data_IF_415656895456
#
_entry.id   IF_415656895456
#
_cell.length_a   1.000
_cell.length_b   1.000
_cell.length_c   1.000
_cell.angle_alpha   90.00
_cell.angle_beta   90.00
_cell.angle_gamma   90.00
#
_symmetry.space_group_name_H-M   'P 1'
#
loop_
_entity.id
_entity.type
_entity.pdbx_description
1 polymer ?
#
# COMPACT_ATOMS: atom_id res chain seq x y z
N UNK A 1 9.64 11.05 -16.17
CA UNK A 1 10.34 9.74 -15.73
C UNK A 1 9.76 9.88 -14.32
N UNK A 2 8.66 9.57 -13.50
CA UNK A 2 7.83 9.43 -12.59
C UNK A 2 8.41 8.40 -11.94
N UNK A 3 9.54 7.99 -10.98
CA UNK A 3 9.52 7.01 -10.33
C UNK A 3 8.81 6.05 -10.02
N UNK A 4 8.16 4.69 -10.55
CA UNK A 4 7.36 3.82 -10.07
C UNK A 4 7.93 3.27 -8.57
N UNK A 5 8.05 4.21 -7.86
CA UNK A 5 8.70 3.54 -6.36
C UNK A 5 7.85 2.36 -5.84
N UNK A 6 7.98 1.41 -5.43
CA UNK A 6 6.76 0.32 -4.59
C UNK A 6 6.71 0.87 -3.06
N UNK A 7 7.83 1.40 -2.94
CA UNK A 7 8.48 1.96 -1.36
C UNK A 7 7.26 3.05 -1.40
N UNK A 8 7.77 4.06 -2.39
CA UNK A 8 6.61 5.54 -2.14
C UNK A 8 5.72 5.33 -1.97
N UNK A 9 4.76 4.24 -3.10
CA UNK A 9 3.12 3.95 -3.11
C UNK A 9 2.83 3.38 -1.61
N UNK A 10 3.88 2.62 -1.27
CA UNK A 10 3.41 2.22 -0.09
C UNK A 10 3.09 2.93 1.08
N UNK A 11 4.55 4.08 1.16
CA UNK A 11 4.35 5.05 2.53
C UNK A 11 3.19 6.13 2.32
N UNK A 12 2.52 6.40 1.10
CA UNK A 12 1.94 7.19 0.11
C UNK A 12 0.16 6.38 0.74
N UNK A 13 -0.05 4.75 0.94
CA UNK A 13 -0.99 4.38 0.68
C UNK A 13 -1.01 4.45 2.77
N UNK A 14 0.27 4.41 3.35
CA UNK A 14 0.31 3.99 4.61
C UNK A 14 -0.47 5.12 5.38
N UNK A 15 -0.03 6.75 4.29
CA UNK A 15 -0.56 7.84 4.89
C UNK A 15 -2.20 7.88 4.76
N UNK A 16 -2.62 7.41 3.40
CA UNK A 16 -4.09 7.58 3.58
C UNK A 16 -4.95 6.39 3.96
N UNK A 17 -4.13 5.65 4.58
CA UNK A 17 -4.78 4.64 5.60
C UNK A 17 -5.34 5.40 7.13
N UNK A 18 -4.07 5.88 7.36
CA UNK A 18 -4.18 7.17 8.84
C UNK A 18 -5.04 7.83 8.73
N UNK A 19 -5.56 8.26 7.61
CA UNK A 19 -6.55 10.03 7.31
C UNK A 19 -7.79 8.81 7.06
N UNK A 20 -7.95 7.76 6.89
CA UNK A 20 -9.03 7.13 6.23
C UNK A 20 -9.63 6.97 5.16
N UNK A 21 -8.56 7.28 4.40
CA UNK A 21 -9.29 7.71 3.09
C UNK A 21 -8.35 5.84 2.10
N UNK A 22 -9.43 5.31 2.84
CA UNK A 22 -9.46 3.41 2.42
C UNK A 22 -9.16 3.54 1.00
N UNK A 23 -9.62 3.87 -0.12
CA UNK A 23 -10.01 3.62 -1.38
C UNK A 23 -8.71 3.97 -1.94
N UNK A 24 -8.21 5.10 -1.87
CA UNK A 24 -6.50 5.52 -2.07
C UNK A 24 -5.68 4.90 -1.76
N UNK A 25 -5.72 4.38 0.04
CA UNK A 25 -5.11 3.58 0.35
C UNK A 25 -5.28 2.16 -0.53
N UNK A 26 -5.96 1.53 -0.66
CA UNK A 26 -6.04 0.60 -1.34
C UNK A 26 -5.32 0.34 -2.54
N UNK A 27 -5.53 1.97 -3.25
CA UNK A 27 -4.98 1.58 -4.94
C UNK A 27 -3.47 1.53 -4.61
N UNK A 28 -2.94 2.31 -4.24
CA UNK A 28 -1.74 2.63 -3.61
C UNK A 28 -0.92 1.18 -2.86
N UNK A 29 -1.28 0.83 -1.79
CA UNK A 29 -0.81 -1.11 -1.76
C UNK A 29 -0.96 -1.57 -2.47
N UNK A 30 -1.88 -1.89 -3.35
CA UNK A 30 -2.02 -2.65 -4.19
C UNK A 30 -1.11 -2.13 -5.73
N UNK A 31 -0.85 -1.29 -5.58
CA UNK A 31 0.03 -0.66 -6.93
C UNK A 31 1.70 -0.76 -6.71
N UNK A 32 1.84 -0.96 -4.93
CA UNK A 32 3.17 -0.88 -4.00
C UNK A 32 3.57 -2.40 -4.52
N UNK A 33 2.55 -3.49 -4.26
CA UNK A 33 2.55 -4.94 -4.71
C UNK A 33 2.88 -5.33 -5.99
N UNK A 34 2.11 -4.67 -6.51
CA UNK A 34 2.03 -4.87 -8.32
C UNK A 34 3.64 -4.69 -9.07
N UNK A 35 4.06 -3.41 -8.31
CA UNK A 35 5.77 -3.15 -8.41
C UNK A 35 6.41 -4.24 -8.02
N UNK A 36 6.78 -4.46 -7.40
CA UNK A 36 7.65 -5.63 -6.69
C UNK A 36 6.75 -5.55 -5.50
N UNK A 37 6.43 -7.64 -5.31
CA UNK A 37 5.86 -7.80 -4.37
C UNK A 37 6.51 -8.12 -2.89
N UNK A 38 8.21 -7.85 -3.36
CA UNK A 38 8.77 -8.40 -2.41
C UNK A 38 9.96 -7.07 -2.02
N UNK A 39 9.31 -5.81 -2.39
CA UNK A 39 9.94 -4.15 -2.24
C UNK A 39 10.79 -3.85 -1.35
N UNK A 40 10.09 -4.39 0.29
CA UNK A 40 10.96 -4.45 1.33
C UNK A 40 10.49 -5.44 2.23
N UNK A 41 11.37 -6.29 3.02
CA UNK A 41 11.45 -7.07 3.77
C UNK A 41 10.17 -7.06 5.10
N UNK A 42 9.87 -6.06 5.55
CA UNK A 42 8.44 -5.72 6.01
C UNK A 42 7.72 -4.67 5.65
N UNK A 43 7.61 -4.32 4.81
CA UNK A 43 6.54 -3.49 4.41
C UNK A 43 6.05 -3.91 3.58
N UNK A 44 6.55 -5.16 2.53
CA UNK A 44 5.72 -6.13 1.59
C UNK A 44 4.26 -6.95 2.41
N UNK A 45 4.80 -7.22 3.63
CA UNK A 45 4.14 -7.70 4.55
C UNK A 45 3.19 -6.91 4.96
N UNK A 46 3.41 -6.03 5.96
CA UNK A 46 2.63 -5.13 5.99
C UNK A 46 1.53 -4.50 5.36
N UNK A 47 1.93 -3.82 3.91
CA UNK A 47 1.04 -3.64 2.51
C UNK A 47 0.22 -4.51 2.70
N UNK A 48 0.36 -5.83 2.71
CA UNK A 48 -0.82 -6.86 2.35
C UNK A 48 -1.48 -7.21 3.81
N UNK A 49 -0.90 -6.54 4.70
CA UNK A 49 -2.07 -7.16 6.39
C UNK A 49 -2.79 -5.46 6.47
N UNK A 50 -2.41 -4.40 5.90
CA UNK A 50 -3.30 -3.23 5.68
C UNK A 50 -4.26 -3.29 4.16
N UNK A 51 -4.38 -3.86 3.02
CA UNK A 51 -4.75 -4.33 2.11
C UNK A 51 -6.43 -5.48 2.79
N UNK A 52 -6.08 -5.95 3.67
CA UNK A 52 -7.07 -7.26 4.18
C UNK A 52 -7.72 -6.47 5.48
N UNK A 53 -7.03 -5.33 6.14
CA UNK A 53 -7.86 -4.54 7.13
C UNK A 53 -9.05 -3.31 6.03
N UNK A 54 -8.12 -3.02 5.59
CA UNK A 54 -9.17 -2.30 4.48
C UNK A 54 -10.39 -2.95 3.76
N UNK A 55 -10.38 -4.13 3.47
CA UNK A 55 -11.43 -5.05 2.80
C UNK A 55 -12.08 -5.78 3.71
N UNK A 56 -11.76 -6.08 5.13
CA UNK A 56 -13.05 -6.36 6.07
C UNK A 56 -13.39 -5.31 6.40
N UNK A 57 -13.31 -4.14 6.41
CA UNK A 57 -13.84 -2.59 6.56
C UNK A 57 -15.43 -3.07 5.45
N UNK A 58 -16.49 -2.98 5.95
CA UNK A 58 -17.55 -3.07 5.38
C UNK A 58 -17.92 -1.51 4.17
#
# INVERSE_FOLDING_TARGET
LGIRSALFLYHRGAIHQALGHNDDARQDLQSALAIDPSFHPLHAPAARAALRRIDDIP
#
